data_IF_026635487382
#
_entry.id   IF_026635487382
#
_cell.length_a   1.000
_cell.length_b   1.000
_cell.length_c   1.000
_cell.angle_alpha   90.00
_cell.angle_beta   90.00
_cell.angle_gamma   90.00
#
_symmetry.space_group_name_H-M   'P 1'
#
loop_
_entity.id
_entity.type
_entity.pdbx_description
1 polymer ?
#
# COMPACT_ATOMS: atom_id res chain seq x y z
N UNK A 1 -15.79 -27.41 26.43
CA UNK A 1 -16.85 -28.85 26.20
C UNK A 1 -17.70 -29.37 26.71
N UNK A 2 -17.80 -28.98 27.99
CA UNK A 2 -18.80 -29.20 29.12
C UNK A 2 -20.56 -28.98 28.13
N UNK A 3 -20.52 -27.85 27.41
CA UNK A 3 -21.42 -27.01 26.85
C UNK A 3 -22.37 -27.96 25.86
N UNK A 4 -21.16 -28.52 24.85
CA UNK A 4 -21.63 -29.28 23.78
C UNK A 4 -22.33 -30.42 24.39
N UNK A 5 -21.64 -31.77 25.23
CA UNK A 5 -22.33 -32.44 26.51
C UNK A 5 -23.68 -32.26 26.88
N UNK A 6 -23.70 -31.00 27.33
CA UNK A 6 -25.07 -30.59 28.03
C UNK A 6 -26.35 -31.10 26.89
N UNK A 7 -25.74 -29.70 25.88
CA UNK A 7 -26.61 -29.73 24.81
C UNK A 7 -27.57 -31.00 24.61
N UNK A 8 -26.31 -31.75 24.17
CA UNK A 8 -26.82 -33.33 23.92
C UNK A 8 -27.76 -34.12 24.88
N UNK A 9 -27.33 -34.05 25.91
CA UNK A 9 -27.92 -34.80 27.42
C UNK A 9 -29.70 -33.74 27.18
N UNK A 10 -29.62 -32.57 27.02
CA UNK A 10 -30.89 -31.73 26.96
C UNK A 10 -31.84 -32.13 25.70
N UNK A 11 -31.01 -32.53 24.51
CA UNK A 11 -31.76 -32.72 23.18
C UNK A 11 -32.04 -33.96 23.55
N UNK A 12 -32.14 -35.14 24.21
CA UNK A 12 -32.21 -36.58 24.36
C UNK A 12 -33.24 -36.59 25.87
N UNK A 13 -33.16 -35.94 26.61
CA UNK A 13 -34.27 -34.91 27.65
C UNK A 13 -35.37 -34.79 27.06
N UNK A 14 -35.62 -34.15 26.69
CA UNK A 14 -36.58 -33.05 25.55
C UNK A 14 -37.23 -33.98 24.28
N UNK A 15 -36.70 -35.30 24.34
CA UNK A 15 -37.18 -35.86 22.98
C UNK A 15 -36.90 -36.00 21.40
N UNK A 16 -35.51 -35.14 21.47
CA UNK A 16 -35.26 -34.50 20.02
C UNK A 16 -34.14 -35.65 19.89
N UNK A 17 -34.46 -36.59 18.74
CA UNK A 17 -33.20 -37.06 17.97
C UNK A 17 -33.16 -38.28 19.44
N UNK A 18 -33.69 -38.49 20.43
CA UNK A 18 -33.30 -39.42 21.07
C UNK A 18 -32.87 -40.73 20.96
N UNK A 19 -33.57 -41.25 20.13
CA UNK A 19 -32.68 -42.72 19.29
C UNK A 19 -31.39 -42.72 18.96
N UNK A 20 -30.99 -41.43 18.26
CA UNK A 20 -30.14 -41.28 17.44
C UNK A 20 -28.82 -40.74 18.09
N UNK A 21 -29.21 -40.08 19.33
CA UNK A 21 -28.18 -38.88 19.86
C UNK A 21 -27.50 -39.99 21.17
N UNK A 22 -29.20 -41.22 21.42
CA UNK A 22 -28.72 -41.97 22.72
C UNK A 22 -27.32 -43.11 22.31
N UNK A 23 -27.69 -43.27 20.74
CA UNK A 23 -26.68 -44.47 20.18
C UNK A 23 -25.82 -44.22 19.83
N UNK A 24 -25.57 -42.47 19.15
CA UNK A 24 -24.14 -42.27 18.87
C UNK A 24 -23.50 -41.02 19.30
N UNK A 25 -23.95 -40.64 20.84
CA UNK A 25 -23.50 -39.75 21.70
C UNK A 25 -21.92 -39.14 21.77
N UNK A 26 -21.46 -40.80 21.56
CA UNK A 26 -19.61 -40.41 21.63
C UNK A 26 -19.19 -39.39 20.61
N UNK A 27 -20.00 -40.27 18.91
CA UNK A 27 -19.46 -39.54 17.71
C UNK A 27 -19.67 -38.14 17.49
N UNK A 28 -21.12 -38.32 18.00
CA UNK A 28 -21.54 -36.29 17.96
C UNK A 28 -20.84 -35.59 18.42
N UNK A 29 -20.83 -35.99 20.23
CA UNK A 29 -20.09 -35.08 20.97
C UNK A 29 -18.33 -34.44 20.31
N UNK A 30 -17.70 -36.09 19.66
CA UNK A 30 -16.63 -35.90 19.28
C UNK A 30 -16.17 -35.33 18.18
N UNK A 31 -17.46 -35.25 16.87
CA UNK A 31 -17.56 -34.93 15.38
C UNK A 31 -17.60 -33.08 16.03
N UNK A 32 -18.97 -32.95 16.49
CA UNK A 32 -18.92 -31.79 17.70
C UNK A 32 -17.80 -30.74 18.33
N UNK A 33 -17.13 -31.55 18.98
CA UNK A 33 -15.64 -30.69 19.63
C UNK A 33 -14.46 -30.79 19.01
N UNK A 34 -14.01 -31.80 17.79
CA UNK A 34 -12.63 -31.85 16.97
C UNK A 34 -12.84 -30.74 16.06
N UNK A 35 -14.10 -30.76 15.16
CA UNK A 35 -13.94 -30.35 13.94
C UNK A 35 -13.73 -28.45 14.09
N UNK A 36 -14.21 -28.33 15.05
CA UNK A 36 -13.43 -26.29 14.48
C UNK A 36 -12.13 -26.10 15.41
N UNK A 37 -10.99 -26.07 15.16
CA UNK A 37 -10.16 -25.66 15.23
C UNK A 37 -10.00 -24.39 15.34
N UNK A 38 -10.62 -23.31 16.47
CA UNK A 38 -10.60 -22.27 16.57
C UNK A 38 -9.06 -21.28 16.14
N UNK A 39 -7.89 -22.05 16.57
CA UNK A 39 -6.63 -21.86 16.68
C UNK A 39 -6.36 -21.20 15.18
N UNK A 40 -6.25 -22.48 14.68
CA UNK A 40 -5.96 -22.63 13.20
C UNK A 40 -7.27 -21.40 12.08
N UNK A 41 -8.17 -20.90 12.37
CA UNK A 41 -8.88 -20.23 11.34
C UNK A 41 -8.79 -18.81 11.99
N UNK A 42 -8.31 -18.34 13.30
CA UNK A 42 -7.91 -17.25 13.72
C UNK A 42 -6.27 -16.88 12.85
N UNK A 43 -5.39 -17.64 13.20
CA UNK A 43 -4.19 -18.18 12.34
C UNK A 43 -4.55 -17.64 10.79
N UNK A 44 -5.35 -18.36 10.02
CA UNK A 44 -5.59 -17.70 8.60
C UNK A 44 -6.29 -16.99 8.89
N UNK A 45 -7.05 -15.97 9.47
CA UNK A 45 -7.22 -14.45 9.08
C UNK A 45 -6.10 -13.72 9.60
N UNK A 46 -5.47 -13.61 10.46
CA UNK A 46 -4.12 -12.76 10.58
C UNK A 46 -3.51 -13.18 9.63
N UNK A 47 -3.04 -14.24 9.02
CA UNK A 47 -2.13 -14.56 7.63
C UNK A 47 -2.98 -13.42 6.64
N UNK A 48 -4.21 -13.35 6.75
CA UNK A 48 -4.54 -12.85 5.22
C UNK A 48 -4.69 -11.52 5.22
N UNK A 49 -5.21 -11.13 6.54
CA UNK A 49 -5.06 -9.47 7.46
C UNK A 49 -3.35 -8.73 7.50
N UNK A 50 -2.54 -9.67 7.32
CA UNK A 50 -1.22 -9.02 7.13
C UNK A 50 -0.82 -8.85 6.06
N UNK A 51 -1.18 -9.96 5.17
CA UNK A 51 -0.77 -10.13 3.73
C UNK A 51 -1.16 -8.58 2.44
N UNK A 52 -2.87 -8.94 3.00
CA UNK A 52 -3.78 -7.42 3.09
C UNK A 52 -2.69 -6.29 3.14
N UNK A 53 -2.34 -5.92 4.52
CA UNK A 53 -1.89 -4.79 4.99
C UNK A 53 -0.60 -4.59 4.71
N UNK A 54 0.21 -5.79 4.44
CA UNK A 54 1.55 -5.89 3.41
C UNK A 54 1.63 -5.39 1.84
N UNK A 55 0.76 -5.83 1.32
CA UNK A 55 0.43 -5.10 -0.03
C UNK A 55 0.14 -4.20 -0.31
N UNK A 56 -0.77 -3.74 0.36
CA UNK A 56 -1.58 -2.46 0.53
C UNK A 56 -0.52 -1.33 0.67
N UNK A 57 0.38 -1.83 1.86
CA UNK A 57 1.56 -0.81 2.36
C UNK A 57 2.90 -0.15 0.99
N UNK A 58 3.09 -1.72 0.81
CA UNK A 58 3.97 -2.07 -0.57
C UNK A 58 3.13 -1.33 -1.87
N UNK A 59 1.92 -1.01 -1.95
CA UNK A 59 1.78 -0.61 -3.51
C UNK A 59 1.83 0.86 -2.95
N UNK A 60 0.79 1.22 -1.83
CA UNK A 60 0.89 2.67 -2.08
C UNK A 60 2.78 3.40 -1.91
N UNK A 61 3.86 2.85 -1.20
CA UNK A 61 4.58 3.61 -0.79
C UNK A 61 5.25 3.32 -2.10
N UNK A 62 5.10 2.35 -3.17
CA UNK A 62 5.40 2.12 -4.54
C UNK A 62 5.17 3.50 -5.56
N UNK A 63 3.75 3.74 -5.33
CA UNK A 63 3.54 4.58 -5.98
C UNK A 63 3.06 5.92 -5.64
N UNK A 64 3.56 6.14 -4.23
CA UNK A 64 3.54 7.54 -3.94
C UNK A 64 5.26 7.78 -4.28
N UNK A 65 6.02 6.80 -3.81
CA UNK A 65 7.45 7.40 -3.95
C UNK A 65 8.04 7.52 -5.34
N UNK A 66 7.11 6.46 -6.29
CA UNK A 66 7.57 6.63 -8.03
C UNK A 66 7.04 8.26 -8.46
N UNK A 67 5.62 8.41 -7.86
CA UNK A 67 5.32 9.65 -8.33
C UNK A 67 5.82 10.88 -8.12
N UNK A 68 6.26 11.03 -6.62
CA UNK A 68 7.34 11.94 -6.10
C UNK A 68 8.76 11.83 -6.31
N UNK A 69 9.25 11.04 -7.06
CA UNK A 69 10.23 10.95 -7.53
C UNK A 69 10.67 11.49 -8.76
N UNK A 70 9.67 10.86 -10.10
CA UNK A 70 9.21 11.41 -11.23
C UNK A 70 8.91 12.75 -11.26
N UNK A 71 8.44 13.39 -10.41
CA UNK A 71 7.99 14.73 -10.62
C UNK A 71 9.25 15.65 -10.61
N UNK A 72 9.78 15.26 -8.94
CA UNK A 72 10.66 15.96 -8.46
C UNK A 72 12.17 16.16 -9.51
N UNK A 73 12.57 14.67 -10.11
CA UNK A 73 13.21 14.81 -10.93
C UNK A 73 13.27 15.10 -12.95
N UNK A 74 11.94 15.32 -12.90
CA UNK A 74 11.41 15.65 -14.07
C UNK A 74 11.69 17.75 -13.99
N UNK A 75 11.46 17.69 -12.58
CA UNK A 75 11.30 19.29 -12.23
C UNK A 75 12.53 20.00 -12.04
N UNK A 76 13.62 19.61 -11.56
CA UNK A 76 15.12 19.19 -11.92
C UNK A 76 15.40 19.51 -13.17
N UNK A 77 15.45 18.13 -13.72
CA UNK A 77 15.84 18.17 -15.37
C UNK A 77 15.25 19.53 -16.28
N UNK A 78 14.00 19.38 -16.18
CA UNK A 78 13.62 21.10 -16.91
C UNK A 78 14.59 22.40 -16.25
N UNK A 79 14.98 22.63 -14.88
CA UNK A 79 15.36 23.59 -14.22
C UNK A 79 17.23 24.05 -15.00
N UNK A 80 17.74 22.58 -15.05
CA UNK A 80 18.89 22.24 -15.78
C UNK A 80 18.87 22.33 -17.06
N UNK A 81 17.99 22.16 -17.83
CA UNK A 81 18.10 22.58 -19.23
C UNK A 81 18.09 23.49 -19.73
N UNK A 82 16.84 24.32 -18.48
CA UNK A 82 16.47 26.20 -19.04
C UNK A 82 17.82 26.96 -18.50
N UNK A 83 19.06 26.23 -17.19
CA UNK A 83 19.94 27.24 -16.95
C UNK A 83 20.67 26.57 -17.75
N UNK A 84 21.55 25.29 -18.28
CA UNK A 84 22.22 24.92 -19.47
C UNK A 84 21.68 25.91 -20.75
N UNK A 85 20.79 25.94 -21.20
CA UNK A 85 20.42 26.96 -22.56
C UNK A 85 20.95 28.44 -21.95
N UNK A 86 19.85 28.87 -21.34
CA UNK A 86 20.78 30.20 -20.71
C UNK A 86 22.20 30.51 -20.76
N UNK A 87 23.02 29.54 -20.52
CA UNK A 87 24.44 29.83 -19.97
C UNK A 87 25.00 29.51 -21.37
N UNK A 88 24.66 28.68 -22.31
CA UNK A 88 24.92 28.84 -23.86
C UNK A 88 24.96 30.09 -24.56
N UNK A 89 24.01 30.62 -24.50
CA UNK A 89 23.18 31.56 -24.89
C UNK A 89 24.33 33.33 -24.57
N UNK A 90 24.43 32.87 -23.43
CA UNK A 90 25.43 34.30 -23.19
C UNK A 90 26.52 33.79 -23.25
N UNK A 91 27.02 32.78 -23.32
CA UNK A 91 28.72 32.63 -23.91
C UNK A 91 28.75 32.77 -25.68
N UNK A 92 27.48 32.35 -25.97
CA UNK A 92 27.62 33.76 -27.44
C UNK A 92 27.81 34.78 -27.52
N UNK A 93 27.26 35.56 -26.93
CA UNK A 93 27.51 36.99 -26.88
C UNK A 93 26.77 37.80 -28.04
N UNK A 94 25.52 36.81 -28.31
CA UNK A 94 24.58 37.22 -30.15
C UNK A 94 23.41 37.96 -29.52
N UNK A 95 23.27 37.35 -27.86
CA UNK A 95 21.55 37.65 -27.84
C UNK A 95 21.56 38.77 -26.42
N UNK A 96 20.15 39.26 -26.13
CA UNK A 96 20.25 40.24 -25.11
C UNK A 96 20.02 39.34 -23.87
N UNK A 97 19.92 39.79 -22.46
CA UNK A 97 19.22 39.35 -21.53
C UNK A 97 17.73 39.14 -21.73
N UNK A 98 16.69 39.83 -22.56
CA UNK A 98 15.52 39.85 -22.18
C UNK A 98 15.41 38.01 -23.39
N UNK A 99 16.01 38.36 -24.69
CA UNK A 99 15.84 36.90 -25.06
C UNK A 99 16.24 35.81 -24.74
N UNK A 100 17.25 35.92 -23.84
CA UNK A 100 17.93 34.85 -23.39
C UNK A 100 16.67 34.27 -22.28
N UNK A 101 16.68 34.97 -21.38
CA UNK A 101 15.09 34.75 -20.90
C UNK A 101 14.09 34.36 -21.44
N UNK A 102 13.77 35.17 -22.51
CA UNK A 102 12.50 34.36 -23.49
C UNK A 102 12.51 32.84 -23.89
N UNK A 103 13.88 32.76 -24.28
CA UNK A 103 14.04 31.40 -24.50
C UNK A 103 14.46 30.31 -24.23
N UNK A 104 15.23 30.76 -22.74
CA UNK A 104 15.20 29.70 -21.69
C UNK A 104 14.32 29.51 -20.82
N UNK A 105 12.96 30.46 -20.89
CA UNK A 105 12.26 30.23 -20.03
C UNK A 105 12.53 30.53 -18.63
N UNK A 106 13.55 31.17 -18.59
CA UNK A 106 13.73 31.38 -17.32
C UNK A 106 13.35 33.17 -16.59
N UNK A 107 13.60 34.24 -15.56
CA UNK A 107 12.91 35.21 -15.15
C UNK A 107 14.94 35.89 -15.96
N UNK A 108 14.52 37.43 -16.30
CA UNK A 108 15.59 38.58 -16.87
C UNK A 108 16.93 38.06 -15.44
N UNK A 109 16.30 38.42 -14.15
CA UNK A 109 17.20 38.19 -12.53
C UNK A 109 17.72 36.82 -12.61
N UNK A 110 17.35 35.75 -13.09
CA UNK A 110 17.36 34.37 -13.01
C UNK A 110 19.04 34.66 -13.84
N UNK A 111 18.94 34.90 -15.48
CA UNK A 111 19.79 35.27 -16.00
C UNK A 111 20.96 36.18 -16.24
N UNK A 112 20.57 37.01 -15.11
CA UNK A 112 21.51 37.89 -14.58
C UNK A 112 22.73 37.20 -13.80
N UNK A 113 21.59 36.31 -12.49
CA UNK A 113 22.07 35.84 -12.16
C UNK A 113 23.62 34.32 -12.35
N UNK A 114 22.90 33.80 -12.95
CA UNK A 114 23.60 33.07 -13.95
C UNK A 114 25.01 34.01 -14.70
N UNK A 115 24.73 35.29 -15.50
CA UNK A 115 25.51 35.93 -16.22
C UNK A 115 26.85 36.37 -14.55
N UNK A 116 26.48 36.29 -13.58
CA UNK A 116 27.56 37.10 -12.38
C UNK A 116 28.35 36.21 -11.88
N UNK A 117 27.83 34.76 -12.26
CA UNK A 117 28.39 33.41 -11.51
C UNK A 117 29.33 32.70 -12.86
N UNK A 118 29.26 33.24 -13.94
CA UNK A 118 30.41 33.15 -14.97
C UNK A 118 31.15 33.69 -14.82
#
# INVERSE_FOLDING_TARGET
NQAVECAVDECIKEGILTEFLSKNRAEVISMSIFEYDKELEEKKLRKAEYEAGFSDGEKSGHETGFSEGRESGFSEGQSHAAIETARRMLQSNKFTIEEIAKFSGLSQQEVETISSDA
#
